data_IF_140965560406
#
_entry.id   IF_140965560406
#
_cell.length_a   1.000
_cell.length_b   1.000
_cell.length_c   1.000
_cell.angle_alpha   90.00
_cell.angle_beta   90.00
_cell.angle_gamma   90.00
#
_symmetry.space_group_name_H-M   'P 1'
#
loop_
_entity.id
_entity.type
_entity.pdbx_description
1 polymer ?
#
# COMPACT_ATOMS: atom_id res chain seq x y z
N UNK A 1 10.67 -18.51 8.25
CA UNK A 1 9.69 -17.91 8.91
C UNK A 1 8.40 -18.27 8.72
N UNK A 2 7.15 -19.09 9.46
CA UNK A 2 5.98 -19.71 8.77
C UNK A 2 5.48 -17.77 7.94
N UNK A 3 4.92 -17.89 7.15
CA UNK A 3 3.88 -17.28 6.72
C UNK A 3 3.02 -17.11 7.46
N UNK A 4 2.52 -15.99 7.88
CA UNK A 4 0.92 -15.78 8.64
C UNK A 4 -0.09 -15.37 7.53
N UNK A 5 -0.96 -16.19 8.44
CA UNK A 5 -2.17 -15.81 7.25
C UNK A 5 -2.96 -14.76 7.41
N UNK A 6 -2.24 -13.82 7.46
CA UNK A 6 -2.41 -12.38 6.94
C UNK A 6 -2.48 -11.87 5.29
N UNK A 7 -4.55 -11.37 5.35
CA UNK A 7 -4.76 -10.63 3.84
C UNK A 7 -4.09 -9.32 3.78
N UNK A 8 -4.03 -9.40 2.58
CA UNK A 8 -3.80 -8.23 2.13
C UNK A 8 -5.15 -7.48 1.74
N UNK A 9 -5.30 -5.67 1.67
CA UNK A 9 -6.23 -5.25 0.96
C UNK A 9 -5.67 -3.72 0.33
N UNK A 10 -5.95 -4.12 -1.03
CA UNK A 10 -5.77 -2.37 -1.74
C UNK A 10 -6.66 -1.72 -2.23
N UNK A 11 -6.93 -0.63 -1.14
CA UNK A 11 -8.14 0.32 -1.30
C UNK A 11 -7.90 1.28 -2.71
N UNK A 12 -7.99 0.92 -3.31
CA UNK A 12 -8.42 1.25 -5.29
C UNK A 12 -9.40 2.37 -5.41
N UNK A 13 -10.62 3.12 -4.64
CA UNK A 13 -11.56 3.22 -5.08
C UNK A 13 -11.47 4.80 -5.02
N UNK A 14 -12.58 5.42 -4.95
CA UNK A 14 -12.24 7.44 -4.84
C UNK A 14 -12.70 7.41 -6.16
N UNK A 15 -13.47 8.72 -6.15
CA UNK A 15 -13.20 9.36 -7.44
C UNK A 15 -12.16 9.95 -8.27
N UNK A 16 -10.93 10.67 -7.96
CA UNK A 16 -9.72 10.91 -8.40
C UNK A 16 -10.04 12.65 -8.85
N UNK A 17 -11.11 13.18 -8.01
CA UNK A 17 -11.52 14.38 -8.56
C UNK A 17 -10.46 15.35 -8.66
N UNK A 18 -9.20 15.48 -8.13
CA UNK A 18 -8.50 16.48 -7.96
C UNK A 18 -7.26 16.07 -9.11
N UNK A 19 -7.57 15.04 -9.61
CA UNK A 19 -6.67 15.00 -10.81
C UNK A 19 -7.32 15.09 -11.98
N UNK A 20 -8.50 15.62 -12.00
CA UNK A 20 -9.13 15.74 -13.43
C UNK A 20 -8.56 16.99 -14.10
N UNK A 21 -8.64 17.14 -15.78
CA UNK A 21 -9.75 15.64 -16.59
C UNK A 21 -8.84 14.22 -16.67
N UNK A 22 -7.40 13.96 -15.81
CA UNK A 22 -6.78 13.03 -16.56
C UNK A 22 -7.54 11.40 -15.82
N UNK A 23 -8.26 11.65 -14.99
CA UNK A 23 -8.89 10.61 -13.98
C UNK A 23 -10.45 10.85 -14.61
N UNK A 24 -10.73 11.34 -15.54
CA UNK A 24 -12.36 11.56 -15.99
C UNK A 24 -12.98 9.85 -16.77
N UNK A 25 -12.05 9.38 -17.17
CA UNK A 25 -11.72 7.89 -17.97
C UNK A 25 -11.05 6.91 -16.91
N UNK A 26 -10.60 7.14 -16.51
CA UNK A 26 -9.50 5.99 -15.71
C UNK A 26 -9.36 6.18 -14.38
N UNK A 27 -9.49 4.98 -13.56
CA UNK A 27 -9.34 4.79 -12.17
C UNK A 27 -7.68 5.92 -11.63
N UNK A 28 -7.15 6.27 -11.11
CA UNK A 28 -6.11 6.86 -10.39
C UNK A 28 -4.89 5.95 -10.19
N UNK A 29 -5.33 5.08 -9.70
CA UNK A 29 -4.39 3.72 -9.46
C UNK A 29 -4.10 2.98 -10.79
N UNK A 30 -4.77 3.40 -12.31
CA UNK A 30 -4.31 2.72 -13.33
C UNK A 30 -3.16 3.29 -14.28
N UNK A 31 -2.98 4.98 -13.32
CA UNK A 31 -2.24 5.88 -13.97
C UNK A 31 -1.01 5.39 -13.92
N UNK A 32 -0.07 5.82 -15.53
CA UNK A 32 1.64 5.37 -15.29
C UNK A 32 2.15 5.92 -14.25
N UNK A 33 2.91 5.52 -13.17
CA UNK A 33 3.77 6.41 -12.09
C UNK A 33 5.29 5.78 -12.85
N UNK A 34 5.80 6.34 -13.71
CA UNK A 34 7.07 6.12 -14.64
C UNK A 34 6.92 5.02 -15.52
N UNK A 35 7.28 4.12 -14.85
CA UNK A 35 7.27 2.98 -15.87
C UNK A 35 6.52 1.59 -16.18
N UNK A 36 5.48 2.09 -14.96
CA UNK A 36 4.56 0.89 -14.45
C UNK A 36 3.50 1.73 -14.10
N UNK A 37 1.77 1.02 -14.06
CA UNK A 37 0.89 1.57 -13.33
C UNK A 37 0.99 1.57 -11.63
N UNK A 38 0.85 2.90 -10.99
CA UNK A 38 0.58 3.32 -10.05
C UNK A 38 0.23 2.00 -8.86
N UNK A 39 -0.79 0.68 -8.93
CA UNK A 39 -0.98 0.06 -8.21
C UNK A 39 -0.27 -1.14 -7.77
N UNK A 40 0.95 -0.86 -9.00
CA UNK A 40 2.36 -1.95 -8.89
C UNK A 40 3.03 -1.60 -7.67
N UNK A 41 3.19 -0.19 -6.66
CA UNK A 41 3.86 0.39 -6.03
C UNK A 41 2.87 -0.44 -4.87
N UNK A 42 1.74 -0.64 -4.24
CA UNK A 42 1.56 -1.06 -2.67
C UNK A 42 1.20 -2.34 -2.93
N UNK A 43 0.75 -2.85 -4.03
CA UNK A 43 1.09 -4.02 -4.38
C UNK A 43 2.43 -4.73 -4.16
N UNK A 44 3.41 -3.92 -4.54
CA UNK A 44 4.88 -4.36 -4.02
C UNK A 44 4.84 -4.46 -2.07
N UNK A 45 4.60 -3.45 -1.92
CA UNK A 45 4.67 -3.49 -0.31
C UNK A 45 4.13 -4.36 0.58
N UNK A 46 2.90 -5.21 -0.01
CA UNK A 46 2.39 -6.18 0.70
C UNK A 46 3.08 -7.31 0.07
N UNK A 47 3.74 -7.52 -1.14
CA UNK A 47 4.41 -8.80 -1.31
C UNK A 47 5.97 -8.75 -0.45
N UNK A 48 6.29 -7.39 -0.59
CA UNK A 48 7.77 -7.26 0.33
C UNK A 48 7.70 -7.49 1.90
N UNK A 49 5.88 -7.79 2.42
CA UNK A 49 5.58 -7.82 3.68
C UNK A 49 4.89 -9.75 3.44
N UNK A 50 5.07 -10.13 2.52
CA UNK A 50 4.91 -11.71 2.16
C UNK A 50 3.34 -12.35 2.21
N UNK A 51 2.45 -11.06 1.94
CA UNK A 51 1.63 -11.10 1.92
C UNK A 51 1.04 -11.70 0.31
N UNK A 52 0.47 -12.63 0.34
CA UNK A 52 -0.36 -13.27 -1.11
C UNK A 52 -1.70 -13.48 -1.33
N UNK A 53 -2.43 -13.17 -0.85
CA UNK A 53 -3.99 -13.34 -0.91
C UNK A 53 -4.29 -11.66 -0.59
N UNK A 54 -4.59 -10.99 -1.82
CA UNK A 54 -5.22 -9.34 -1.27
C UNK A 54 -6.59 -9.26 -2.37
N UNK A 55 -7.17 -8.48 -2.13
CA UNK A 55 -8.52 -7.83 -2.06
C UNK A 55 -8.50 -6.71 -2.56
N UNK A 56 -8.79 -6.68 -4.03
CA UNK A 56 -8.75 -5.16 -4.63
C UNK A 56 -9.72 -4.72 -4.21
N UNK A 57 -10.11 -3.16 -3.64
CA UNK A 57 -11.26 -2.82 -3.58
C UNK A 57 -11.25 -1.82 -4.75
N UNK A 58 -12.04 -1.67 -5.30
CA UNK A 58 -12.77 -0.25 -6.48
C UNK A 58 -13.90 -0.22 -7.12
N UNK A 59 -13.94 1.03 -7.63
CA UNK A 59 -15.49 1.54 -7.79
C UNK A 59 -16.27 0.17 -8.62
N UNK A 60 -17.54 0.15 -9.46
CA UNK A 60 -18.10 -0.69 -9.90
C UNK A 60 -17.58 -0.83 -11.81
N UNK A 61 -17.34 0.95 -11.51
CA UNK A 61 -16.55 1.57 -13.31
C UNK A 61 -15.45 0.58 -13.62
N UNK A 62 -14.86 0.63 -12.56
CA UNK A 62 -13.08 1.08 -12.35
C UNK A 62 -12.55 -0.85 -12.75
N UNK A 63 -12.85 -1.59 -11.43
CA UNK A 63 -12.83 -2.81 -10.90
C UNK A 63 -12.53 -3.47 -11.99
N UNK A 64 -13.13 -3.62 -13.40
CA UNK A 64 -12.75 -4.55 -14.24
C UNK A 64 -11.33 -4.30 -14.88
N UNK A 65 -11.30 -2.74 -15.09
CA UNK A 65 -10.00 -2.20 -15.86
C UNK A 65 -8.39 -3.19 -14.48
N UNK A 66 -8.72 -3.24 -13.59
CA UNK A 66 -8.34 -3.48 -12.54
C UNK A 66 -7.91 -5.49 -12.62
N UNK A 67 -9.09 -6.19 -13.26
CA UNK A 67 -9.15 -7.41 -13.29
C UNK A 67 -8.99 -8.06 -14.55
N UNK A 68 -8.69 -6.72 -15.42
CA UNK A 68 -7.43 -7.11 -16.93
C UNK A 68 -6.09 -6.69 -16.90
N UNK A 69 -5.94 -5.88 -15.54
CA UNK A 69 -4.42 -5.68 -15.58
C UNK A 69 -3.66 -6.53 -14.92
N UNK A 70 -4.31 -7.58 -13.75
CA UNK A 70 -3.97 -7.55 -12.70
C UNK A 70 -4.04 -9.67 -12.71
N UNK A 71 -5.16 -9.87 -13.64
CA UNK A 71 -5.61 -11.27 -13.53
C UNK A 71 -6.24 -11.64 -12.14
N UNK A 72 -5.63 -12.93 -11.97
CA UNK A 72 -6.53 -13.54 -10.36
C UNK A 72 -4.96 -13.63 -9.92
N UNK A 73 -3.81 -13.02 -9.97
CA UNK A 73 -2.42 -13.19 -9.15
C UNK A 73 -1.67 -14.61 -9.74
N UNK A 74 -2.42 -15.02 -10.20
CA UNK A 74 -1.30 -16.61 -10.67
C UNK A 74 0.28 -16.37 -11.44
N UNK A 75 0.40 -15.49 -11.94
CA UNK A 75 1.53 -15.06 -12.87
C UNK A 75 2.43 -14.98 -11.37
N UNK A 76 1.98 -14.00 -10.49
CA UNK A 76 2.98 -13.78 -9.55
C UNK A 76 2.98 -14.64 -8.14
N UNK A 77 2.49 -15.94 -8.56
CA UNK A 77 2.32 -17.17 -7.53
C UNK A 77 1.42 -16.44 -6.05
N UNK A 78 0.56 -15.44 -6.73
CA UNK A 78 -0.39 -14.97 -5.54
C UNK A 78 -1.93 -15.04 -5.93
N UNK A 79 -3.02 -14.85 -4.82
CA UNK A 79 -4.41 -15.19 -5.31
C UNK A 79 -5.30 -13.30 -5.27
N UNK A 80 -6.13 -12.97 -6.15
CA UNK A 80 -6.42 -11.69 -6.17
C UNK A 80 -8.30 -11.92 -5.91
N UNK A 81 -8.71 -11.41 -5.00
CA UNK A 81 -10.30 -11.32 -4.81
C UNK A 81 -10.11 -9.76 -5.55
N UNK A 82 -11.78 -9.58 -6.05
CA UNK A 82 -12.25 -8.25 -6.62
C UNK A 82 -13.64 -7.97 -5.66
N UNK A 83 -12.96 -6.62 -4.83
CA UNK A 83 -14.79 -6.32 -4.43
C UNK A 83 -15.03 -4.89 -4.89
N UNK A 84 -16.10 -4.90 -4.71
CA UNK A 84 -16.92 -3.51 -4.99
C UNK A 84 -16.72 -2.83 -3.82
N UNK A 85 -16.42 -0.90 -4.57
CA UNK A 85 -16.67 -0.12 -3.43
C UNK A 85 -17.84 0.71 -4.31
N UNK A 86 -19.35 0.90 -4.04
CA UNK A 86 -20.26 1.07 -4.57
C UNK A 86 -20.23 3.26 -4.30
N UNK A 87 -20.12 3.08 -3.31
CA UNK A 87 -19.98 4.80 -2.39
C UNK A 87 -18.55 4.54 -1.89
N UNK A 88 -17.46 5.92 -1.87
CA UNK A 88 -16.54 5.93 -1.35
C UNK A 88 -16.65 6.63 0.45
N UNK A 89 -17.12 5.55 1.17
CA UNK A 89 -17.69 6.02 2.63
C UNK A 89 -16.57 5.72 3.76
N UNK A 90 -15.30 6.42 2.94
CA UNK A 90 -14.18 6.20 3.85
C UNK A 90 -12.92 5.32 3.90
N UNK A 91 -11.92 5.33 4.41
CA UNK A 91 -10.73 4.15 4.76
C UNK A 91 -11.78 2.90 4.85
N UNK A 92 -12.04 3.82 6.25
CA UNK A 92 -12.09 2.26 7.30
C UNK A 92 -13.57 1.22 6.49
N UNK A 93 -14.40 1.91 5.98
CA UNK A 93 -15.07 0.85 4.74
C UNK A 93 -14.65 -0.12 4.15
N UNK A 94 -13.31 -0.11 3.94
CA UNK A 94 -12.78 -0.98 3.16
C UNK A 94 -12.53 -2.56 4.03
N UNK A 95 -12.35 -2.55 5.43
CA UNK A 95 -12.69 -3.32 6.47
C UNK A 95 -14.56 -4.20 6.30
N UNK A 96 -15.25 -3.35 6.11
CA UNK A 96 -16.35 -3.99 5.94
C UNK A 96 -16.74 -4.60 4.89
N UNK A 97 -16.07 -4.05 3.79
CA UNK A 97 -16.41 -4.52 2.17
C UNK A 97 -15.45 -6.22 2.02
N UNK A 98 -14.40 -5.76 2.81
CA UNK A 98 -13.59 -7.10 2.46
C UNK A 98 -13.81 -8.03 3.66
N UNK A 99 -14.65 -8.32 4.64
CA UNK A 99 -14.79 -9.20 5.79
C UNK A 99 -14.81 -10.82 5.03
N UNK A 100 -16.00 -11.03 4.30
CA UNK A 100 -16.12 -12.04 3.50
C UNK A 100 -14.96 -12.55 2.82
N UNK A 101 -13.80 -11.82 2.35
CA UNK A 101 -12.63 -12.32 2.16
C UNK A 101 -11.68 -12.66 3.12
N UNK A 102 -11.68 -11.29 3.95
CA UNK A 102 -10.56 -11.79 5.58
C UNK A 102 -11.36 -13.16 6.23
N UNK A 103 -12.11 -13.65 6.08
CA UNK A 103 -12.87 -14.41 6.89
C UNK A 103 -12.02 -14.78 8.54
N UNK A 104 -12.07 -13.92 9.13
CA UNK A 104 -11.05 -13.82 10.12
C UNK A 104 -9.74 -13.54 10.69
N UNK A 105 -9.39 -13.45 9.53
CA UNK A 105 -8.04 -13.17 9.25
C UNK A 105 -7.51 -12.51 9.84
N UNK A 106 -5.95 -11.52 9.88
CA UNK A 106 -5.85 -10.35 10.34
C UNK A 106 -5.44 -9.84 8.80
N UNK A 107 -5.33 -7.97 8.93
CA UNK A 107 -5.17 -7.72 7.64
C UNK A 107 -3.95 -7.11 7.41
N UNK A 108 -3.18 -6.73 6.02
CA UNK A 108 -2.83 -5.50 6.04
C UNK A 108 -3.46 -4.67 4.72
N UNK A 109 -4.07 -3.42 5.19
CA UNK A 109 -4.54 -2.48 3.81
C UNK A 109 -3.62 -1.51 3.56
N UNK A 110 -3.32 -1.60 2.05
CA UNK A 110 -2.42 -0.65 1.44
C UNK A 110 -3.32 0.48 0.56
N UNK A 111 -3.01 1.71 1.13
CA UNK A 111 -3.61 2.88 -0.46
C UNK A 111 -3.26 2.66 -1.43
N UNK A 112 -3.72 2.54 -2.29
CA UNK A 112 -3.49 2.14 -3.98
C UNK A 112 -2.76 3.19 -4.46
N UNK A 113 -2.69 4.48 -4.17
CA UNK A 113 -1.63 5.68 -4.76
C UNK A 113 -0.93 5.69 -3.81
N UNK A 114 -0.37 4.97 -2.55
CA UNK A 114 0.80 5.02 -1.88
C UNK A 114 2.41 4.48 -2.23
N UNK A 115 3.28 5.20 -2.80
CA UNK A 115 4.71 4.58 -2.82
C UNK A 115 5.37 4.40 -1.36
N UNK A 116 5.54 3.89 -1.31
CA UNK A 116 6.90 3.50 -0.33
C UNK A 116 8.06 3.28 -0.53
N UNK A 117 9.66 3.50 -0.39
CA UNK A 117 10.84 3.33 -0.76
C UNK A 117 11.68 3.75 0.51
N UNK A 118 12.92 2.91 0.66
CA UNK A 118 13.78 3.12 1.71
C UNK A 118 14.38 1.71 1.95
N UNK A 119 15.62 1.62 2.47
CA UNK A 119 16.44 0.79 3.12
C UNK A 119 15.83 0.25 4.64
N UNK A 120 15.97 -1.08 4.02
CA UNK A 120 15.10 -2.17 5.37
C UNK A 120 13.30 -1.66 5.14
N UNK A 121 12.74 -1.52 4.49
CA UNK A 121 11.17 -1.46 4.40
C UNK A 121 10.51 -2.84 4.50
N UNK A 122 11.33 -3.69 3.25
CA UNK A 122 10.63 -5.32 3.86
C UNK A 122 10.83 -5.74 5.14
N UNK A 123 11.68 -5.43 5.96
CA UNK A 123 12.26 -5.81 6.88
C UNK A 123 11.28 -5.10 8.38
N UNK A 124 10.81 -3.81 7.43
CA UNK A 124 9.42 -3.46 8.82
C UNK A 124 7.89 -3.49 8.72
N UNK A 125 8.07 -4.43 7.28
CA UNK A 125 6.86 -4.82 6.74
C UNK A 125 6.70 -6.48 7.61
N UNK A 126 7.61 -7.30 6.79
CA UNK A 126 7.68 -7.90 8.23
C UNK A 126 7.54 -8.06 9.77
N UNK A 127 8.13 -7.04 9.97
CA UNK A 127 8.21 -7.04 11.84
C UNK A 127 6.44 -6.40 12.19
N UNK A 128 5.88 -5.82 11.17
CA UNK A 128 4.97 -5.67 11.39
C UNK A 128 3.47 -7.01 10.96
N UNK A 129 4.00 -7.42 9.94
CA UNK A 129 3.40 -8.31 9.78
C UNK A 129 2.98 -9.31 10.55
N UNK A 130 4.35 -10.02 11.59
CA UNK A 130 4.49 -10.74 12.34
C UNK A 130 3.61 -10.69 13.78
N UNK A 131 3.35 -9.23 13.91
CA UNK A 131 2.26 -8.75 15.07
C UNK A 131 1.24 -8.83 14.72
N UNK A 132 0.12 -10.03 15.28
CA UNK A 132 -1.05 -10.53 14.46
C UNK A 132 -2.43 -10.07 15.54
N UNK A 133 -1.90 -9.51 16.76
CA UNK A 133 -2.87 -8.81 17.47
C UNK A 133 -2.57 -7.22 17.70
N UNK A 134 -3.82 -6.56 17.67
CA UNK A 134 -3.65 -4.78 17.57
C UNK A 134 -3.15 -4.12 16.23
N UNK A 135 -3.15 -3.57 16.24
CA UNK A 135 -2.85 -2.77 14.88
C UNK A 135 -1.30 -2.09 15.33
N UNK A 136 -0.97 -1.89 13.99
CA UNK A 136 0.54 -1.64 13.86
C UNK A 136 0.19 -0.48 12.62
N UNK A 137 0.97 0.68 12.36
CA UNK A 137 1.06 1.92 11.24
C UNK A 137 2.35 2.76 11.53
N UNK A 138 2.21 3.14 10.13
CA UNK A 138 3.46 3.59 9.95
C UNK A 138 3.53 5.21 10.09
N UNK A 139 4.15 6.00 10.77
CA UNK A 139 4.43 7.60 11.05
C UNK A 139 5.48 8.10 9.92
N UNK A 140 4.86 9.03 9.44
CA UNK A 140 6.43 9.49 8.31
C UNK A 140 6.02 11.07 8.77
N UNK A 141 7.29 11.65 8.92
CA UNK A 141 7.24 13.41 8.91
C UNK A 141 7.41 14.23 8.11
N UNK A 142 6.39 14.94 7.39
CA UNK A 142 5.87 15.85 6.45
C UNK A 142 5.81 17.14 7.00
N UNK A 143 6.14 18.31 6.03
CA UNK A 143 5.96 19.62 6.18
C UNK A 143 4.51 20.32 6.39
N UNK A 144 3.40 19.32 5.53
CA UNK A 144 2.14 19.69 5.62
C UNK A 144 1.10 18.54 6.16
N UNK A 145 1.22 18.73 7.75
CA UNK A 145 0.69 17.53 8.45
C UNK A 145 -1.09 17.64 8.53
N UNK A 146 -1.54 19.09 8.53
CA UNK A 146 -3.07 19.29 8.71
C UNK A 146 -3.32 18.59 6.99
N UNK A 147 -2.83 17.88 6.17
CA UNK A 147 -3.40 16.89 4.94
C UNK A 147 -4.13 15.36 5.44
N UNK A 148 -2.78 15.08 6.61
CA UNK A 148 -3.49 13.59 6.99
C UNK A 148 -3.88 13.50 7.87
N UNK A 149 -4.19 12.04 8.63
CA UNK A 149 -3.98 11.71 10.06
C UNK A 149 -2.54 12.12 10.69
N UNK A 150 -3.04 12.70 11.92
CA UNK A 150 -1.75 13.29 12.30
C UNK A 150 -1.34 12.47 13.67
N UNK A 151 0.18 11.96 13.85
CA UNK A 151 0.31 11.46 15.03
C UNK A 151 0.60 12.23 16.25
N UNK A 152 0.41 12.49 18.12
CA UNK A 152 0.94 13.47 18.40
C UNK A 152 1.68 11.84 19.88
N UNK A 153 3.05 12.07 19.90
CA UNK A 153 4.28 11.84 20.71
C UNK A 153 4.16 11.84 22.10
N UNK A 154 4.70 11.40 23.01
CA UNK A 154 5.39 11.81 24.64
C UNK A 154 6.76 12.03 24.02
N UNK A 155 7.33 12.35 25.26
CA UNK A 155 9.08 12.69 24.94
C UNK A 155 9.51 11.24 24.79
N UNK A 156 8.85 10.19 25.61
CA UNK A 156 9.20 8.35 25.60
C UNK A 156 8.74 7.91 24.24
N UNK A 157 8.38 8.92 23.35
CA UNK A 157 7.72 7.81 21.92
C UNK A 157 6.03 7.16 21.70
N UNK A 158 5.78 7.43 23.29
CA UNK A 158 4.30 6.48 23.14
C UNK A 158 3.33 7.72 21.94
N UNK A 159 2.32 7.06 21.55
CA UNK A 159 1.27 7.63 21.13
C UNK A 159 0.61 8.39 22.27
N UNK A 160 -0.06 9.50 21.66
CA UNK A 160 -0.90 10.40 22.80
C UNK A 160 -2.36 10.51 22.34
N UNK A 161 -2.06 10.71 21.34
CA UNK A 161 -3.42 10.68 20.16
C UNK A 161 -3.18 10.92 18.88
N UNK A 162 -4.38 10.23 17.80
CA UNK A 162 -4.37 10.46 16.25
C UNK A 162 -5.45 11.37 16.24
N UNK A 163 -5.44 12.05 15.33
CA UNK A 163 -6.56 13.03 14.64
C UNK A 163 -5.97 13.67 13.41
N UNK A 164 -7.74 12.56 12.76
CA UNK A 164 -7.79 13.04 10.82
C UNK A 164 -7.59 15.02 10.56
N UNK A 165 -6.68 15.22 9.86
CA UNK A 165 -6.80 16.45 9.13
C UNK A 165 -6.95 17.16 9.87
N UNK A 166 -6.37 17.76 11.16
CA UNK A 166 -6.56 18.50 12.25
C UNK A 166 -6.09 20.28 11.86
N UNK A 167 -7.28 21.17 11.85
CA UNK A 167 -6.41 22.82 11.27
C UNK A 167 -5.16 22.92 12.60
N UNK A 168 -4.90 22.34 13.76
CA UNK A 168 -3.98 22.71 13.87
C UNK A 168 -2.93 22.16 14.81
N UNK A 169 -2.47 21.10 13.77
CA UNK A 169 -1.66 19.86 13.68
C UNK A 169 -0.33 19.90 15.11
N UNK A 170 -0.21 19.04 15.92
CA UNK A 170 0.44 18.90 17.59
C UNK A 170 1.67 18.58 17.01
N UNK A 171 2.06 17.79 16.11
CA UNK A 171 3.01 17.21 15.38
C UNK A 171 3.12 17.18 14.06
N UNK A 172 4.57 16.93 13.34
CA UNK A 172 4.91 16.44 12.01
C UNK A 172 4.31 15.03 11.41
N UNK A 173 3.94 14.45 12.20
CA UNK A 173 4.02 12.94 12.14
C UNK A 173 2.33 12.57 11.31
N UNK A 174 2.67 12.23 9.99
CA UNK A 174 1.45 11.95 9.51
C UNK A 174 1.27 10.28 9.52
N UNK A 175 0.13 9.77 10.13
CA UNK A 175 -0.20 8.50 9.31
C UNK A 175 0.14 8.07 7.74
N UNK A 176 0.79 6.93 7.51
CA UNK A 176 0.92 6.61 6.14
C UNK A 176 -0.44 5.97 5.95
N UNK A 177 -0.29 5.46 4.45
CA UNK A 177 -1.26 4.68 3.89
C UNK A 177 -1.38 3.46 4.05
N UNK A 178 -0.28 2.75 4.80
CA UNK A 178 -0.08 1.54 5.12
C UNK A 178 -0.50 0.96 6.99
N UNK A 179 -1.46 0.25 7.24
CA UNK A 179 -2.18 -0.52 8.28
C UNK A 179 -2.59 -1.98 8.55
N UNK A 180 -1.57 -2.35 9.50
CA UNK A 180 -1.51 -3.78 10.10
C UNK A 180 -2.54 -3.85 10.68
N UNK A 181 -3.84 -4.54 10.78
CA UNK A 181 -4.41 -4.67 12.03
C UNK A 181 -5.08 -6.11 12.62
N UNK A 182 -5.49 -6.18 13.59
CA UNK A 182 -5.36 -7.63 13.72
C UNK A 182 -7.17 -8.16 12.97
N UNK A 183 -7.44 -9.69 13.67
CA UNK A 183 -8.59 -9.80 13.32
C UNK A 183 -10.04 -9.36 13.58
N UNK A 184 -9.74 -8.52 14.15
CA UNK A 184 -11.21 -7.50 14.73
C UNK A 184 -11.45 -6.39 14.50
N UNK A 185 -10.65 -6.12 12.98
CA UNK A 185 -10.74 -4.75 12.71
C UNK A 185 -11.89 -4.23 11.88
N UNK A 186 -12.89 -5.60 10.99
CA UNK A 186 -14.19 -5.41 10.85
C UNK A 186 -15.07 -5.30 11.95
N UNK A 187 -15.06 -5.65 12.87
CA UNK A 187 -16.15 -5.67 14.12
C UNK A 187 -15.75 -4.61 14.46
N UNK A 188 -14.48 -4.18 14.89
CA UNK A 188 -14.35 -2.22 15.31
C UNK A 188 -15.32 -1.22 14.36
N UNK A 189 -14.57 -1.86 12.74
CA UNK A 189 -15.38 -0.54 11.85
C UNK A 189 -16.89 -0.77 11.73
N UNK A 190 -17.42 -1.16 12.29
CA UNK A 190 -18.86 -1.31 12.41
C UNK A 190 -19.24 -0.62 13.51
N UNK A 191 -18.17 0.06 14.21
CA UNK A 191 -18.68 0.63 15.62
C UNK A 191 -18.40 2.33 15.77
N UNK A 192 -17.52 2.37 14.35
CA UNK A 192 -17.37 3.89 14.28
C UNK A 192 -18.81 4.56 13.31
N UNK A 193 -18.59 5.98 13.78
CA UNK A 193 -19.36 6.26 13.01
C UNK A 193 -18.98 7.56 11.91
N UNK A 194 -19.80 7.69 10.39
CA UNK A 194 -19.60 9.05 9.46
C UNK A 194 -18.47 10.36 10.25
N UNK A 195 -17.69 10.50 9.79
CA UNK A 195 -17.40 12.31 10.58
C UNK A 195 -18.27 13.45 10.16
N UNK A 196 -17.47 14.60 10.03
CA UNK A 196 -18.83 15.63 9.57
C UNK A 196 -18.65 15.37 8.22
N UNK A 197 -17.38 15.24 7.67
CA UNK A 197 -17.33 14.64 5.96
C UNK A 197 -18.09 13.55 5.43
N UNK A 198 -18.84 12.81 6.36
CA UNK A 198 -19.76 11.69 5.99
C UNK A 198 -18.41 10.84 5.77
N UNK A 199 -17.61 10.48 6.08
CA UNK A 199 -16.55 9.25 6.26
C UNK A 199 -16.63 8.45 7.27
N UNK A 200 -16.32 7.18 6.81
CA UNK A 200 -16.05 6.35 8.35
C UNK A 200 -14.16 6.38 7.89
N UNK A 201 -13.41 7.18 8.99
CA UNK A 201 -12.25 7.80 9.22
C UNK A 201 -11.73 6.69 9.41
N UNK A 202 -10.38 6.37 9.10
CA UNK A 202 -9.30 5.30 9.45
C UNK A 202 -8.45 5.78 10.91
N UNK A 203 -8.67 7.01 11.09
CA UNK A 203 -7.96 7.69 12.52
C UNK A 203 -9.14 7.27 13.24
N UNK A 204 -10.63 7.40 13.00
CA UNK A 204 -11.43 6.34 13.96
C UNK A 204 -11.03 5.21 14.63
N UNK A 205 -11.00 3.73 13.99
CA UNK A 205 -10.71 2.77 13.78
C UNK A 205 -9.06 2.73 14.45
N UNK A 206 -8.45 3.51 14.53
CA UNK A 206 -6.97 3.79 15.00
C UNK A 206 -7.34 3.82 16.59
N UNK A 207 -7.94 5.06 16.13
CA UNK A 207 -8.10 5.24 18.04
C UNK A 207 -8.74 4.12 19.04
N UNK A 208 -9.69 3.25 18.72
CA UNK A 208 -10.13 2.32 19.23
C UNK A 208 -8.93 1.06 19.48
N UNK A 209 -8.18 1.21 18.82
CA UNK A 209 -6.97 0.74 18.85
C UNK A 209 -5.77 1.16 20.17
N UNK A 210 -5.87 2.36 20.14
CA UNK A 210 -5.39 3.26 20.81
C UNK A 210 -5.66 3.55 21.94
N UNK A 211 -6.91 3.13 22.18
CA UNK A 211 -7.78 3.26 23.66
C UNK A 211 -7.73 2.10 24.25
N UNK A 212 -7.27 1.04 23.48
CA UNK A 212 -7.40 -0.11 24.27
C UNK A 212 -5.64 -0.42 24.43
N UNK A 213 -4.97 0.14 24.16
CA UNK A 213 -3.55 0.04 24.52
C UNK A 213 -2.84 -0.80 23.63
N UNK A 214 -3.55 -1.09 22.30
CA UNK A 214 -2.99 -2.30 21.19
C UNK A 214 -2.36 -1.64 20.03
N UNK A 215 -2.72 0.05 19.63
CA UNK A 215 -2.16 0.29 18.62
C UNK A 215 -0.57 0.66 19.06
N UNK A 216 0.31 0.30 17.54
CA UNK A 216 2.11 1.11 17.58
C UNK A 216 1.76 1.28 16.80
N UNK A 217 2.73 2.69 16.40
CA UNK A 217 3.25 3.25 15.29
C UNK A 217 4.99 3.41 15.22
N UNK A 218 5.32 2.62 13.82
CA UNK A 218 6.27 2.42 13.74
C UNK A 218 7.12 4.16 12.81
N UNK A 219 7.80 4.30 13.10
CA UNK A 219 8.24 5.70 12.94
C UNK A 219 9.44 5.04 11.39
N UNK A 220 8.78 5.59 10.25
CA UNK A 220 9.82 5.84 8.78
C UNK A 220 10.94 6.76 8.71
N UNK A 221 12.17 6.65 9.48
CA UNK A 221 13.17 7.73 9.69
C UNK A 221 13.31 8.37 8.64
N UNK A 222 14.87 8.92 8.24
CA UNK A 222 16.04 9.37 7.07
C UNK A 222 16.23 8.11 6.17
N UNK A 223 15.99 8.48 5.23
CA UNK A 223 16.44 7.38 4.43
C UNK A 223 15.01 6.42 3.94
N UNK A 224 13.96 7.04 4.11
CA UNK A 224 12.68 6.27 3.92
C UNK A 224 12.11 7.58 2.75
N UNK A 225 11.49 7.36 1.89
CA UNK A 225 10.40 8.30 1.21
C UNK A 225 9.02 7.29 0.88
N UNK A 226 7.87 8.20 1.44
CA UNK A 226 6.22 8.24 1.15
C UNK A 226 5.74 9.27 0.58
N UNK A 227 5.24 8.57 -0.21
CA UNK A 227 4.85 9.56 -1.52
C UNK A 227 3.38 9.18 -1.83
N UNK A 228 2.17 10.57 -1.65
CA UNK A 228 1.12 10.10 -2.07
C UNK A 228 0.81 10.99 -3.41
N UNK A 229 0.39 10.86 -4.49
CA UNK A 229 -0.14 10.65 -5.67
C UNK A 229 -1.41 11.40 -5.48
N UNK A 230 -1.43 11.96 -5.12
CA UNK A 230 -2.74 13.15 -4.51
C UNK A 230 -3.11 14.40 -5.82
N UNK A 231 -2.07 14.72 -6.42
CA UNK A 231 -2.23 15.68 -7.08
C UNK A 231 -1.46 15.92 -8.19
N UNK A 232 -1.38 16.44 -9.28
CA UNK A 232 -0.46 16.44 -10.34
C UNK A 232 0.73 17.10 -10.37
N UNK A 233 1.29 17.55 -9.17
CA UNK A 233 2.34 18.18 -8.99
C UNK A 233 3.11 16.99 -7.97
N UNK A 234 2.20 16.16 -7.02
CA UNK A 234 2.71 15.46 -6.17
C UNK A 234 2.68 13.74 -6.69
N UNK A 235 2.23 13.56 -8.31
CA UNK A 235 2.25 12.65 -9.12
C UNK A 235 3.90 12.93 -10.19
N UNK A 236 4.00 13.88 -10.47
CA UNK A 236 4.85 13.97 -11.45
C UNK A 236 6.48 14.18 -10.32
N UNK A 237 6.61 14.78 -8.59
CA UNK A 237 7.68 14.75 -7.81
C UNK A 237 7.80 13.23 -7.90
N UNK A 238 6.75 12.50 -7.41
CA UNK A 238 6.83 10.57 -7.17
C UNK A 238 7.33 9.96 -8.91
N UNK A 239 7.16 10.17 -9.89
CA UNK A 239 7.66 9.82 -10.83
C UNK A 239 8.58 10.25 -11.17
N UNK A 240 9.25 11.39 -10.55
CA UNK A 240 11.01 11.42 -10.91
C UNK A 240 11.42 11.28 -9.67
N UNK A 241 11.33 11.29 -8.67
CA UNK A 241 11.97 9.93 -7.54
C UNK A 241 12.04 9.29 -7.96
N UNK A 242 11.05 8.73 -8.40
CA UNK A 242 11.26 6.88 -9.03
C UNK A 242 12.34 6.73 -9.86
N UNK A 243 12.26 7.91 -11.39
CA UNK A 243 13.49 7.61 -12.31
C UNK A 243 14.34 7.83 -11.99
N UNK A 244 15.23 8.25 -11.15
CA UNK A 244 16.36 9.42 -10.24
C UNK A 244 16.59 8.00 -9.39
N UNK A 245 15.84 7.12 -8.51
CA UNK A 245 16.34 5.92 -7.80
C UNK A 245 16.87 5.13 -9.36
N UNK A 246 16.04 4.54 -9.74
CA UNK A 246 15.94 3.47 -10.60
C UNK A 246 17.07 3.48 -11.72
N UNK A 247 17.09 4.91 -12.09
CA UNK A 247 18.54 5.09 -12.98
C UNK A 247 20.19 5.52 -12.18
N UNK A 248 19.67 5.55 -11.33
CA UNK A 248 21.03 5.34 -10.11
C UNK A 248 21.59 4.06 -9.65
N UNK A 249 20.53 3.55 -9.10
CA UNK A 249 20.62 2.18 -8.64
C UNK A 249 21.07 0.80 -9.38
N UNK A 250 20.33 1.16 -11.07
CA UNK A 250 20.00 0.45 -11.65
C UNK A 250 19.03 -1.17 -11.76
N UNK A 251 18.24 -0.74 -10.69
CA UNK A 251 17.25 -1.72 -9.70
C UNK A 251 15.81 -0.86 -9.91
N UNK A 252 14.75 -1.32 -9.66
CA UNK A 252 13.17 -1.49 -9.83
C UNK A 252 13.07 -0.81 -8.36
N UNK A 253 12.05 0.11 -8.59
CA UNK A 253 11.03 0.33 -7.18
C UNK A 253 10.05 -0.53 -7.48
N UNK A 254 9.28 -0.83 -6.81
CA UNK A 254 7.99 -1.58 -6.44
C UNK A 254 7.79 -2.51 -8.11
N UNK A 255 8.20 -3.47 -7.97
CA UNK A 255 8.52 -4.45 -9.33
C UNK A 255 7.83 -6.00 -8.59
N UNK A 256 6.98 -5.77 -9.16
CA UNK A 256 5.96 -7.21 -8.33
C UNK A 256 6.63 -8.75 -8.89
N UNK A 257 7.09 -8.46 -10.33
CA UNK A 257 7.67 -9.86 -10.84
C UNK A 257 9.06 -10.44 -10.07
N UNK A 258 9.75 -9.24 -10.47
CA UNK A 258 11.20 -9.35 -9.27
C UNK A 258 10.43 -9.86 -7.49
N UNK A 259 9.97 -9.29 -7.26
CA UNK A 259 9.71 -9.18 -5.56
C UNK A 259 9.07 -11.04 -5.42
N UNK A 260 8.06 -10.99 -6.64
CA UNK A 260 7.81 -12.42 -6.95
C UNK A 260 8.75 -13.62 -6.37
N UNK A 261 9.67 -13.64 -7.47
CA UNK A 261 10.71 -14.03 -7.61
C UNK A 261 12.00 -13.97 -6.69
N UNK A 262 12.11 -13.49 -5.89
CA UNK A 262 12.75 -13.00 -4.71
C UNK A 262 11.93 -13.59 -3.95
N UNK A 263 11.05 -13.53 -3.54
CA UNK A 263 10.02 -14.61 -2.71
C UNK A 263 9.99 -16.17 -2.91
N UNK A 264 10.82 -16.67 -3.68
CA UNK A 264 10.28 -17.30 -4.61
C UNK A 264 9.11 -18.48 -4.99
N UNK A 265 8.37 -17.32 -5.24
CA UNK A 265 6.92 -17.87 -5.28
C UNK A 265 7.00 -17.79 -7.21
N UNK A 266 7.18 -17.56 -7.68
CA UNK A 266 7.77 -18.00 -8.94
C UNK A 266 9.14 -18.64 -9.31
N UNK A 267 9.53 -19.32 -10.50
CA UNK A 267 10.72 -19.75 -10.57
C UNK A 267 11.60 -19.05 -12.12
N UNK A 268 12.71 -19.38 -12.53
CA UNK A 268 12.96 -18.20 -13.40
C UNK A 268 12.32 -18.64 -14.71
N UNK A 269 12.19 -19.93 -15.01
CA UNK A 269 11.40 -19.43 -16.13
C UNK A 269 10.01 -18.97 -16.35
N UNK A 270 9.24 -18.69 -14.91
CA UNK A 270 8.66 -18.25 -14.70
C UNK A 270 8.56 -16.65 -15.14
N UNK A 271 9.74 -16.02 -14.63
CA UNK A 271 10.09 -14.75 -14.66
C UNK A 271 10.44 -14.28 -15.86
N UNK A 272 11.06 -15.44 -16.46
CA UNK A 272 11.25 -15.41 -18.02
C UNK A 272 10.09 -15.21 -18.97
N UNK A 273 8.97 -15.97 -19.01
CA UNK A 273 8.23 -15.25 -19.27
C UNK A 273 7.53 -14.66 -19.28
N UNK A 274 6.96 -13.81 -18.04
CA UNK A 274 6.76 -12.72 -17.61
C UNK A 274 7.83 -11.73 -18.59
N UNK A 275 8.92 -11.64 -18.36
CA UNK A 275 9.62 -10.85 -19.05
C UNK A 275 9.34 -10.27 -21.21
N UNK A 276 9.01 -11.77 -21.35
CA UNK A 276 8.77 -12.18 -23.25
C UNK A 276 8.43 -10.86 -23.60
N UNK A 277 7.28 -10.42 -22.91
CA UNK A 277 6.11 -9.80 -23.95
C UNK A 277 6.95 -8.28 -24.10
N UNK A 278 7.80 -7.53 -23.12
CA UNK A 278 8.42 -6.48 -22.80
C UNK A 278 9.86 -6.31 -23.01
N UNK A 279 10.68 -7.16 -23.28
CA UNK A 279 11.87 -7.41 -23.63
C UNK A 279 12.35 -6.06 -24.91
N UNK A 280 11.63 -5.60 -25.12
CA UNK A 280 12.18 -4.21 -26.21
C UNK A 280 12.15 -3.13 -25.06
N UNK A 281 11.81 -3.13 -24.05
CA UNK A 281 11.53 -1.87 -23.20
C UNK A 281 12.68 -2.04 -21.89
N UNK A 282 13.18 -1.46 -21.19
CA UNK A 282 13.93 -1.04 -19.92
C UNK A 282 13.21 -2.40 -19.27
N UNK A 283 12.56 -2.30 -18.82
CA UNK A 283 11.55 -3.02 -17.94
C UNK A 283 11.75 -4.30 -18.41
N UNK A 284 11.22 -4.71 -19.40
CA UNK A 284 11.38 -6.33 -19.39
C UNK A 284 12.91 -6.65 -19.61
N UNK A 285 13.87 -5.82 -19.94
CA UNK A 285 15.34 -6.21 -20.11
C UNK A 285 16.08 -6.56 -18.67
N UNK A 286 15.04 -5.78 -17.94
CA UNK A 286 15.69 -5.43 -16.69
C UNK A 286 15.16 -6.76 -16.22
N UNK A 287 14.01 -7.37 -16.31
CA UNK A 287 13.43 -9.04 -15.01
C UNK A 287 14.66 -9.87 -15.92
N UNK A 288 14.64 -10.00 -17.28
CA UNK A 288 15.42 -10.83 -17.58
C UNK A 288 16.60 -11.06 -17.50
N UNK A 289 17.67 -9.96 -16.85
CA UNK A 289 18.50 -9.94 -16.58
C UNK A 289 18.51 -10.24 -14.96
N UNK A 290 17.74 -10.23 -14.10
CA UNK A 290 17.43 -10.45 -12.84
C UNK A 290 16.95 -11.97 -12.94
N UNK A 291 16.63 -12.60 -13.50
CA UNK A 291 15.84 -13.33 -14.01
C UNK A 291 17.37 -14.97 -13.95
N UNK A 292 18.24 -14.23 -15.32
CA UNK A 292 20.02 -14.93 -15.10
C UNK A 292 20.98 -14.48 -14.09
N UNK A 293 20.67 -13.47 -13.27
CA UNK A 293 21.55 -13.43 -12.40
C UNK A 293 20.20 -12.76 -10.81
N UNK A 294 20.38 -13.55 -10.02
CA UNK A 294 19.33 -13.05 -8.68
C UNK A 294 19.59 -12.26 -7.91
N UNK A 295 21.21 -12.23 -8.05
CA UNK A 295 22.45 -11.79 -7.01
C UNK A 295 22.41 -10.51 -6.58
N UNK A 296 22.07 -9.55 -8.19
CA UNK A 296 22.14 -8.42 -8.87
C UNK A 296 21.09 -7.73 -7.82
N UNK A 297 19.63 -8.29 -7.19
CA UNK A 297 18.65 -7.58 -6.56
C UNK A 297 18.40 -8.06 -5.51
N UNK A 298 19.32 -8.88 -4.96
CA UNK A 298 19.65 -9.25 -3.38
C UNK A 298 20.64 -8.39 -2.63
N UNK A 299 21.67 -8.01 -3.71
CA UNK A 299 22.80 -6.97 -2.83
C UNK A 299 22.13 -5.25 -3.06
N UNK A 300 21.61 -4.99 -3.65
CA UNK A 300 20.75 -3.31 -3.51
C UNK A 300 20.10 -3.54 -2.49
#
# INVERSE_FOLDING_TARGET
>A
MSETDRKGIILAGGSGTRLYPITHAVSKQMLPLYDKPMIDYPLSALMLARIREVAIISTPRDLPQFQALLGDGAAWGMRFDYVEQPTPDGLAQAYLLAEDFLAGAPSAMVLGDNVFFGEGLSAKLKAADARTEGGTVFGYRVSDPERYGVVEFDSEGRVLSIVEKPEKPKSSYAVTGIYFLDATAPERARTIRPSARGELEITDLLNLYHGDGKLRVETLGRGFAWLDTGTHESLLEAAEFIRTIEDRQNLKVGCPEEIAFLNGWIDEGQLMALAQPYLQTQYGRYLARIAADPDLARKG
#
